data_IF_701143267531
#
_entry.id   IF_701143267531
#
_cell.length_a   1.000
_cell.length_b   1.000
_cell.length_c   1.000
_cell.angle_alpha   90.00
_cell.angle_beta   90.00
_cell.angle_gamma   90.00
#
_symmetry.space_group_name_H-M   'P 1'
#
loop_
_entity.id
_entity.type
_entity.pdbx_description
1 polymer ?
#
# COMPACT_ATOMS: atom_id res chain seq x y z
N UNK A 1 -6.51 2.97 -13.73
CA UNK A 1 -6.75 1.72 -12.72
C UNK A 1 -6.26 0.67 -13.21
N UNK A 2 -7.63 0.27 -14.02
CA UNK A 2 -8.16 -0.83 -14.55
C UNK A 2 -6.52 -1.09 -15.65
N UNK A 3 -5.75 -0.65 -16.36
CA UNK A 3 -5.21 -0.98 -17.27
C UNK A 3 -3.62 -1.52 -16.29
N UNK A 4 -3.46 -1.10 -15.29
CA UNK A 4 -2.10 -1.54 -14.09
C UNK A 4 -2.83 -2.49 -13.91
N UNK A 5 -3.74 -3.11 -12.84
CA UNK A 5 -4.23 -4.00 -12.51
C UNK A 5 -4.51 -5.47 -13.55
N UNK A 6 -5.24 -4.63 -14.82
CA UNK A 6 -4.61 -6.21 -15.94
C UNK A 6 -3.51 -6.54 -16.11
N UNK A 7 -2.51 -5.60 -15.97
CA UNK A 7 -1.06 -5.97 -16.24
C UNK A 7 -0.87 -6.58 -15.20
N UNK A 8 -0.98 -6.54 -14.20
CA UNK A 8 -0.77 -7.16 -12.87
C UNK A 8 -0.98 -8.33 -12.68
N UNK A 9 -2.12 -8.48 -13.09
CA UNK A 9 -2.92 -10.06 -12.81
C UNK A 9 -2.55 -10.76 -14.36
N UNK A 10 -2.73 -10.00 -15.18
CA UNK A 10 -1.72 -11.03 -16.47
C UNK A 10 -0.14 -11.74 -16.21
N UNK A 11 0.82 -11.11 -15.76
CA UNK A 11 1.56 -11.15 -15.13
C UNK A 11 1.49 -12.35 -14.14
N UNK A 12 0.82 -12.51 -12.98
CA UNK A 12 0.54 -13.64 -12.14
C UNK A 12 -0.08 -14.59 -12.90
N UNK A 13 -1.14 -14.33 -13.98
CA UNK A 13 -1.80 -15.51 -14.27
C UNK A 13 -1.16 -16.36 -15.64
N UNK A 14 -0.23 -15.26 -16.48
CA UNK A 14 0.67 -16.02 -17.30
C UNK A 14 1.79 -17.39 -16.21
N UNK A 15 1.24 -17.44 -15.00
CA UNK A 15 2.86 -18.20 -14.57
C UNK A 15 1.86 -18.73 -13.51
N UNK A 16 0.34 -19.35 -14.11
CA UNK A 16 -0.61 -19.88 -13.36
C UNK A 16 -0.72 -19.96 -11.61
N UNK A 17 0.43 -18.33 -11.40
CA UNK A 17 0.45 -18.40 -9.53
C UNK A 17 -0.98 -18.28 -9.00
N UNK A 18 -1.62 -17.82 -9.75
CA UNK A 18 -3.22 -17.19 -8.72
C UNK A 18 -3.88 -18.27 -7.93
N UNK A 19 -3.52 -19.97 -8.25
CA UNK A 19 -3.62 -20.67 -6.95
C UNK A 19 -3.06 -20.81 -5.95
N UNK A 20 -1.66 -19.54 -5.90
CA UNK A 20 -1.01 -19.70 -4.24
C UNK A 20 -1.24 -18.45 -4.14
N UNK A 21 -2.00 -17.28 -4.73
CA UNK A 21 -2.08 -15.82 -4.20
C UNK A 21 -3.18 -16.07 -3.74
N UNK A 22 -4.07 -16.95 -2.68
CA UNK A 22 -5.41 -16.31 -2.09
C UNK A 22 -5.00 -15.12 -1.11
N UNK A 23 -6.53 -14.75 -0.58
CA UNK A 23 -6.35 -13.60 0.31
C UNK A 23 -5.85 -13.44 1.29
N UNK A 24 -5.25 -14.68 1.94
CA UNK A 24 -4.98 -14.64 3.37
C UNK A 24 -3.55 -14.75 2.82
N UNK A 25 -2.69 -15.47 2.02
CA UNK A 25 -1.38 -15.40 1.47
C UNK A 25 -1.01 -14.17 0.57
N UNK A 26 -1.88 -13.43 0.18
CA UNK A 26 -1.74 -12.15 -0.58
C UNK A 26 -1.61 -10.91 1.20
N UNK A 27 -2.33 -10.97 1.68
CA UNK A 27 -1.86 -10.29 2.80
C UNK A 27 -1.08 -10.47 4.02
N UNK A 28 -0.35 -11.52 3.50
CA UNK A 28 0.99 -12.11 4.55
C UNK A 28 2.08 -11.06 3.80
N UNK A 29 1.94 -11.80 2.57
CA UNK A 29 2.86 -10.98 1.02
C UNK A 29 3.02 -9.28 1.68
N UNK A 30 1.92 -8.89 1.37
CA UNK A 30 1.34 -7.21 2.04
C UNK A 30 2.27 -6.80 2.91
N UNK A 31 2.32 -7.99 4.03
CA UNK A 31 2.97 -7.57 5.67
C UNK A 31 4.50 -7.98 5.16
N UNK A 32 4.97 -8.45 4.56
CA UNK A 32 6.37 -8.76 4.37
C UNK A 32 6.98 -7.91 3.41
N UNK A 33 6.47 -7.42 2.46
CA UNK A 33 7.09 -6.03 1.77
C UNK A 33 7.07 -5.28 2.22
N UNK A 34 6.13 -4.50 3.24
CA UNK A 34 6.45 -2.98 4.28
C UNK A 34 7.14 -3.24 5.31
N UNK A 35 7.44 -5.01 6.06
CA UNK A 35 8.69 -5.11 6.63
C UNK A 35 9.77 -4.70 5.80
N UNK A 36 9.92 -5.27 4.39
CA UNK A 36 11.23 -5.30 4.02
C UNK A 36 11.11 -3.37 3.56
N UNK A 37 10.37 -2.68 2.93
CA UNK A 37 10.22 -1.43 2.99
C UNK A 37 10.84 -0.35 4.56
N UNK A 38 10.58 -1.05 5.31
CA UNK A 38 10.67 -0.65 6.77
C UNK A 38 12.04 -0.95 6.78
N UNK A 39 12.79 -1.83 6.50
CA UNK A 39 13.79 -2.44 6.74
C UNK A 39 15.53 -1.42 5.96
N UNK A 40 14.32 -0.82 4.93
CA UNK A 40 15.35 0.03 4.62
C UNK A 40 15.91 1.49 5.44
N UNK A 41 15.40 1.78 6.53
CA UNK A 41 14.97 2.87 7.35
C UNK A 41 15.57 2.57 8.46
N UNK A 42 16.15 1.11 9.04
CA UNK A 42 16.44 0.59 9.91
C UNK A 42 17.84 1.46 10.23
N UNK A 43 17.93 2.11 11.44
CA UNK A 43 19.06 2.38 12.10
C UNK A 43 19.93 3.54 11.01
N UNK A 44 18.87 4.11 10.45
CA UNK A 44 19.36 5.49 9.52
C UNK A 44 18.36 6.56 9.96
N UNK A 45 18.90 7.61 9.02
CA UNK A 45 17.70 8.58 8.85
C UNK A 45 17.02 8.30 8.09
N UNK A 46 15.98 9.29 7.89
CA UNK A 46 14.88 9.51 6.47
C UNK A 46 15.81 9.88 5.56
N UNK A 47 16.54 10.90 5.39
CA UNK A 47 16.98 11.37 4.47
C UNK A 47 18.19 11.22 3.84
N UNK A 48 19.03 10.02 4.95
CA UNK A 48 20.02 9.62 4.17
C UNK A 48 19.43 8.37 3.43
N UNK A 49 18.45 7.14 4.25
CA UNK A 49 18.05 6.14 2.94
C UNK A 49 17.14 6.93 2.13
N UNK A 50 16.64 8.15 2.10
CA UNK A 50 15.81 8.45 0.31
C UNK A 50 16.94 8.72 -0.41
N UNK A 51 18.01 9.41 -0.01
CA UNK A 51 19.18 9.67 -1.16
C UNK A 51 19.68 8.83 -1.45
N UNK A 52 20.32 7.37 -0.53
CA UNK A 52 20.82 6.01 -0.72
C UNK A 52 20.38 4.98 -1.53
N UNK A 53 19.19 4.87 -1.11
CA UNK A 53 18.22 3.62 -1.77
C UNK A 53 16.87 4.14 -2.33
N UNK A 54 17.04 4.81 -3.08
CA UNK A 54 15.97 5.27 -3.78
C UNK A 54 15.03 4.28 -4.71
N UNK A 55 16.36 3.43 -5.14
CA UNK A 55 15.89 1.95 -5.98
C UNK A 55 15.09 0.93 -5.21
N UNK A 56 15.77 0.71 -3.67
CA UNK A 56 15.24 -0.17 -3.45
C UNK A 56 13.76 0.67 -2.85
N UNK A 57 13.66 1.55 -2.55
CA UNK A 57 12.24 1.92 -1.74
C UNK A 57 11.25 1.98 -3.09
N UNK A 58 11.45 2.22 -4.14
CA UNK A 58 11.14 2.34 -4.77
C UNK A 58 9.70 0.67 -5.66
N UNK A 59 11.29 -0.38 -5.79
CA UNK A 59 11.16 -1.64 -5.74
C UNK A 59 9.89 -2.36 -4.59
N UNK A 60 10.45 -2.17 -3.27
CA UNK A 60 9.54 -2.55 -2.29
C UNK A 60 7.91 -2.02 -1.94
N UNK A 61 8.33 -0.37 -2.42
CA UNK A 61 6.81 0.00 -2.61
C UNK A 61 5.82 -0.14 -3.53
N UNK A 62 6.74 -0.48 -4.67
CA UNK A 62 6.37 -1.03 -5.74
C UNK A 62 5.49 -2.79 -5.14
N UNK A 63 6.05 -3.12 -4.51
CA UNK A 63 5.75 -4.86 -4.39
C UNK A 63 4.84 -4.56 -3.23
N UNK A 64 4.70 -3.99 -2.06
CA UNK A 64 3.18 -3.44 -1.69
C UNK A 64 1.92 -3.27 -2.18
N UNK A 65 2.05 -2.51 -3.21
CA UNK A 65 1.19 -2.11 -3.93
C UNK A 65 0.56 -2.67 -4.88
N UNK A 66 1.28 -3.55 -5.60
CA UNK A 66 1.47 -4.91 -6.19
C UNK A 66 0.67 -6.39 -5.79
N UNK A 67 0.97 -6.53 -4.40
CA UNK A 67 -0.26 -7.48 -3.67
C UNK A 67 -1.47 -6.91 -3.24
N UNK A 68 -1.49 -5.68 -3.11
CA UNK A 68 -2.29 -5.28 -2.33
C UNK A 68 -3.37 -4.86 -3.63
N UNK A 69 -2.98 -4.89 -4.95
CA UNK A 69 -4.19 -4.53 -5.95
C UNK A 69 -4.42 -6.02 -6.43
N UNK A 70 -3.26 -7.03 -6.17
CA UNK A 70 -3.61 -8.32 -6.48
C UNK A 70 -5.50 -9.17 -5.29
N UNK A 71 -4.78 -8.78 -4.20
CA UNK A 71 -6.32 -9.00 -2.92
C UNK A 71 -7.21 -7.97 -3.55
N UNK A 72 -7.10 -6.81 -3.96
CA UNK A 72 -8.07 -5.82 -4.20
C UNK A 72 -9.07 -6.87 -5.51
N UNK A 73 -8.10 -7.28 -6.08
CA UNK A 73 -8.60 -7.86 -7.34
C UNK A 73 -9.52 -9.28 -6.96
N UNK A 74 -8.87 -10.28 -6.36
CA UNK A 74 -9.74 -11.14 -6.09
C UNK A 74 -10.70 -10.67 -4.90
N UNK A 75 -10.63 -9.98 -4.35
CA UNK A 75 -11.97 -9.86 -3.61
C UNK A 75 -13.29 -8.77 -4.44
N UNK A 76 -12.61 -8.93 -5.59
CA UNK A 76 -14.03 -7.64 -6.62
C UNK A 76 -13.68 -6.18 -5.89
N UNK A 77 -13.11 -5.93 -5.32
CA UNK A 77 -12.88 -4.55 -5.01
C UNK A 77 -11.96 -3.55 -6.14
N UNK A 78 -13.25 -2.05 -6.08
CA UNK A 78 -12.72 -1.09 -7.06
C UNK A 78 -11.55 -0.18 -6.16
N UNK A 79 -10.13 -0.53 -6.44
CA UNK A 79 -9.46 0.30 -5.58
C UNK A 79 -9.65 1.72 -5.72
N UNK A 80 -10.25 2.49 -6.61
CA UNK A 80 -10.16 3.88 -6.32
C UNK A 80 -11.27 4.13 -5.14
N UNK A 81 -12.35 3.35 -5.28
CA UNK A 81 -13.49 3.34 -4.62
C UNK A 81 -13.07 3.12 -3.47
N UNK A 82 -12.75 2.24 -3.11
CA UNK A 82 -12.39 1.64 -1.58
C UNK A 82 -11.31 3.60 -0.55
N UNK A 83 -10.00 3.49 -1.57
CA UNK A 83 -9.48 4.84 -1.01
C UNK A 83 -9.96 6.22 -1.61
N UNK A 84 -11.00 6.55 -1.95
CA UNK A 84 -11.95 7.33 -1.94
C UNK A 84 -12.69 7.40 -0.94
N UNK A 85 -13.67 6.40 -0.56
CA UNK A 85 -14.33 6.24 0.41
C UNK A 85 -13.85 6.26 1.87
N UNK A 86 -12.22 5.91 1.94
CA UNK A 86 -11.60 5.94 3.10
C UNK A 86 -11.38 7.53 3.92
N UNK A 87 -10.97 8.11 2.05
CA UNK A 87 -10.39 9.55 2.31
C UNK A 87 -11.64 10.68 3.01
N UNK A 88 -12.82 10.15 2.36
CA UNK A 88 -14.15 10.60 2.98
C UNK A 88 -14.32 10.50 4.66
N UNK A 89 -14.10 9.54 4.84
CA UNK A 89 -14.11 8.94 6.09
C UNK A 89 -13.46 9.89 6.97
N UNK A 90 -11.88 9.93 6.43
CA UNK A 90 -10.35 10.55 7.19
C UNK A 90 -10.77 12.16 7.22
N UNK A 91 -11.46 12.71 6.28
CA UNK A 91 -11.77 14.19 6.29
C UNK A 91 -13.05 14.15 7.81
N UNK A 92 -13.94 13.42 7.80
CA UNK A 92 -14.81 13.72 8.73
C UNK A 92 -13.98 13.54 10.34
N UNK A 93 -13.37 12.66 10.57
CA UNK A 93 -12.16 12.04 12.01
C UNK A 93 -11.52 13.30 11.68
N UNK A 94 -10.48 13.67 10.98
CA UNK A 94 -9.67 14.97 11.11
C UNK A 94 -9.97 16.22 10.48
N UNK A 95 -10.61 16.99 10.31
CA UNK A 95 -11.20 18.43 10.33
C UNK A 95 -10.03 19.48 10.14
N UNK A 96 -9.73 19.75 8.69
CA UNK A 96 -9.02 20.87 8.41
C UNK A 96 -8.78 22.04 9.64
N UNK A 97 -10.16 22.11 10.42
CA UNK A 97 -9.74 23.59 11.02
C UNK A 97 -9.10 23.27 12.44
N UNK A 98 -9.26 21.70 12.51
CA UNK A 98 -8.57 21.22 14.35
C UNK A 98 -7.28 20.35 13.80
N UNK A 99 -7.25 19.54 12.92
CA UNK A 99 -6.05 18.55 12.24
C UNK A 99 -4.73 19.46 11.54
N UNK A 100 -5.19 20.48 11.62
CA UNK A 100 -3.88 21.07 10.44
C UNK A 100 -2.90 21.66 11.12
N UNK A 101 -1.48 20.78 10.53
CA UNK A 101 -0.53 21.52 12.01
C UNK A 101 -0.19 20.23 12.88
N UNK A 102 -1.39 19.66 13.18
CA UNK A 102 -1.62 19.30 14.55
C UNK A 102 -0.98 17.70 14.34
N UNK A 103 -0.54 16.91 14.81
CA UNK A 103 -0.15 15.34 14.80
C UNK A 103 -1.15 14.41 15.84
N UNK A 104 -1.92 14.97 16.52
CA UNK A 104 -2.66 14.79 17.74
C UNK A 104 -3.95 13.70 16.76
N UNK A 105 -4.12 12.47 17.33
CA UNK A 105 -5.27 11.38 16.98
C UNK A 105 -6.09 11.71 17.24
N UNK A 106 -7.48 11.70 15.99
CA UNK A 106 -8.70 12.60 16.15
C UNK A 106 -9.52 12.05 17.42
N UNK A 107 -9.06 11.63 18.28
CA UNK A 107 -9.55 11.74 19.85
C UNK A 107 -8.58 12.25 21.09
N UNK A 108 -8.05 13.49 20.34
CA UNK A 108 -7.39 14.12 21.08
C UNK A 108 -7.37 15.35 20.51
N UNK A 109 -8.39 15.83 19.34
CA UNK A 109 -8.69 16.83 18.41
C UNK A 109 -9.32 18.01 19.18
#
# INVERSE_FOLDING_TARGET
MDELEKIINEFRDERDWRQFHNEKDLAISISLEASELLELFQWKSSEETVQTKRSEIEDELADVLIYSIMLSSNLNLNIEEIILNKLKKNNEKYPIGKSKGNKQKYTEL
#
